data_IF_686895817342
#
_entry.id   IF_686895817342
#
_cell.length_a   1.000
_cell.length_b   1.000
_cell.length_c   1.000
_cell.angle_alpha   90.00
_cell.angle_beta   90.00
_cell.angle_gamma   90.00
#
_symmetry.space_group_name_H-M   'P 1'
#
loop_
_entity.id
_entity.type
_entity.pdbx_description
1 polymer ?
#
# COMPACT_ATOMS: atom_id res chain seq x y z
N UNK A 1 -46.52 25.56 -71.18
CA UNK A 1 -46.01 25.68 -69.81
C UNK A 1 -44.67 26.40 -69.72
N UNK A 2 -44.74 27.65 -69.60
CA UNK A 2 -43.44 28.28 -69.27
C UNK A 2 -42.96 28.04 -68.02
N UNK A 3 -41.63 27.63 -67.90
CA UNK A 3 -40.73 27.87 -66.89
C UNK A 3 -40.58 28.28 -66.15
N UNK A 4 -41.02 29.14 -65.58
CA UNK A 4 -39.90 30.80 -64.88
C UNK A 4 -39.20 30.05 -63.96
N UNK A 5 -37.81 30.08 -64.38
CA UNK A 5 -36.63 30.44 -63.30
C UNK A 5 -36.77 31.20 -62.38
N UNK A 6 -36.60 30.67 -61.49
CA UNK A 6 -36.74 31.55 -60.07
C UNK A 6 -35.39 31.76 -59.57
N UNK A 7 -34.51 32.75 -60.47
CA UNK A 7 -33.31 33.01 -59.54
C UNK A 7 -33.02 33.63 -58.42
N UNK A 8 -33.08 33.12 -56.97
CA UNK A 8 -33.13 33.81 -55.59
C UNK A 8 -31.61 35.09 -55.63
N UNK A 9 -32.34 36.53 -55.51
CA UNK A 9 -31.34 37.13 -55.75
C UNK A 9 -30.49 37.39 -54.54
N UNK A 10 -30.52 36.80 -53.62
CA UNK A 10 -29.48 36.02 -52.48
C UNK A 10 -28.61 35.28 -52.99
N UNK A 11 -28.22 34.98 -54.31
CA UNK A 11 -27.33 34.03 -54.59
C UNK A 11 -27.09 34.81 -56.04
N UNK A 12 -27.15 35.93 -56.38
CA UNK A 12 -27.17 36.59 -56.96
C UNK A 12 -25.80 37.46 -57.09
N UNK A 13 -25.55 37.89 -55.63
CA UNK A 13 -24.60 38.41 -55.37
C UNK A 13 -22.89 37.30 -55.38
N UNK A 14 -21.91 36.98 -56.12
CA UNK A 14 -21.10 36.26 -56.26
C UNK A 14 -20.35 36.68 -54.86
N UNK A 15 -19.83 36.11 -54.01
CA UNK A 15 -18.89 36.18 -53.15
C UNK A 15 -17.71 37.08 -53.76
N UNK A 16 -17.83 38.18 -53.66
CA UNK A 16 -16.81 38.75 -54.33
C UNK A 16 -15.52 38.03 -54.92
N UNK A 17 -14.97 38.53 -55.70
CA UNK A 17 -13.50 37.94 -56.69
C UNK A 17 -12.49 38.07 -55.20
N UNK A 18 -12.64 38.96 -54.13
CA UNK A 18 -11.95 39.45 -53.27
C UNK A 18 -11.72 38.06 -51.85
N UNK A 19 -12.62 37.54 -52.18
CA UNK A 19 -13.15 36.56 -51.00
C UNK A 19 -12.59 34.97 -51.86
N UNK A 20 -12.16 34.72 -53.39
CA UNK A 20 -11.33 33.58 -53.47
C UNK A 20 -10.47 33.40 -52.97
N UNK A 21 -10.06 32.07 -52.61
CA UNK A 21 -9.07 31.63 -51.76
C UNK A 21 -7.84 31.70 -52.26
N UNK A 22 -7.97 32.14 -54.03
CA UNK A 22 -6.74 32.03 -55.12
C UNK A 22 -6.16 33.75 -54.75
N UNK A 23 -7.05 34.85 -54.64
CA UNK A 23 -7.22 36.11 -54.34
C UNK A 23 -6.22 36.16 -52.79
N UNK A 24 -6.87 35.50 -51.81
CA UNK A 24 -6.28 35.70 -50.53
C UNK A 24 -4.99 35.25 -50.25
N UNK A 25 -4.56 34.55 -50.99
CA UNK A 25 -3.16 33.53 -50.89
C UNK A 25 -2.45 34.92 -51.64
N UNK A 26 -2.48 34.91 -52.77
CA UNK A 26 -2.04 36.25 -53.16
C UNK A 26 -2.04 37.68 -52.99
N UNK A 27 -3.19 37.81 -51.92
CA UNK A 27 -3.02 39.09 -50.96
C UNK A 27 -1.64 38.71 -49.59
N UNK A 28 -2.10 37.57 -49.12
CA UNK A 28 -1.36 37.14 -48.08
C UNK A 28 0.12 37.08 -48.74
N UNK A 29 0.69 36.42 -49.87
CA UNK A 29 2.12 36.35 -50.56
C UNK A 29 2.69 37.51 -50.58
N UNK A 30 1.77 38.81 -50.96
CA UNK A 30 2.00 40.48 -51.44
C UNK A 30 2.50 41.15 -49.99
N UNK A 31 1.67 40.45 -48.95
CA UNK A 31 1.79 41.28 -47.40
C UNK A 31 2.80 40.59 -46.48
N UNK A 32 3.14 38.80 -46.83
CA UNK A 32 4.65 38.72 -46.52
C UNK A 32 6.09 39.21 -47.02
N UNK A 33 5.90 39.52 -48.51
CA UNK A 33 6.67 40.29 -49.51
C UNK A 33 7.17 41.41 -48.64
N UNK A 34 6.02 42.62 -48.68
CA UNK A 34 6.04 43.65 -47.82
C UNK A 34 7.02 43.28 -46.66
N UNK A 35 6.24 42.51 -45.84
CA UNK A 35 7.01 42.10 -44.24
C UNK A 35 8.44 41.42 -44.70
N UNK A 36 8.82 41.66 -45.82
CA UNK A 36 10.39 41.31 -45.91
C UNK A 36 11.66 42.43 -46.44
N UNK A 37 10.23 43.27 -47.14
CA UNK A 37 11.37 44.54 -47.61
C UNK A 37 11.89 45.26 -46.57
N UNK A 38 11.09 45.45 -45.51
CA UNK A 38 11.77 46.32 -44.49
C UNK A 38 12.94 45.24 -43.70
N UNK A 39 14.40 45.72 -44.34
CA UNK A 39 15.77 45.11 -44.06
C UNK A 39 16.25 44.82 -42.79
N UNK A 40 15.49 45.39 -41.23
CA UNK A 40 16.26 45.53 -40.53
C UNK A 40 15.34 44.51 -39.30
N UNK A 41 14.51 43.47 -39.73
CA UNK A 41 13.73 42.65 -38.77
C UNK A 41 15.22 40.98 -39.19
N UNK A 42 16.00 41.06 -37.77
CA UNK A 42 16.83 39.54 -37.82
C UNK A 42 15.70 38.58 -37.70
N UNK A 43 15.21 37.74 -38.77
CA UNK A 43 14.08 36.65 -38.68
C UNK A 43 15.28 35.09 -38.48
N UNK A 44 15.27 34.56 -37.80
CA UNK A 44 15.92 33.27 -38.38
C UNK A 44 14.57 32.43 -38.62
N UNK A 45 15.12 31.26 -39.27
CA UNK A 45 14.69 30.52 -40.27
C UNK A 45 13.54 29.64 -39.14
N UNK A 46 12.09 29.34 -39.97
CA UNK A 46 11.48 28.51 -38.75
C UNK A 46 11.71 27.22 -38.15
N UNK A 47 12.60 26.61 -39.26
CA UNK A 47 13.29 25.00 -39.08
C UNK A 47 14.50 25.40 -38.31
N UNK A 48 15.38 27.03 -37.84
CA UNK A 48 16.51 26.93 -36.75
C UNK A 48 15.79 26.90 -35.71
N UNK A 49 16.42 25.91 -35.24
CA UNK A 49 16.59 25.68 -33.47
C UNK A 49 17.60 26.72 -32.96
N UNK A 50 17.19 27.33 -32.12
CA UNK A 50 18.42 28.14 -31.35
C UNK A 50 19.41 27.03 -30.86
N UNK A 51 20.28 26.65 -31.37
CA UNK A 51 21.42 26.40 -31.00
C UNK A 51 21.57 26.94 -29.20
N UNK A 52 22.21 26.84 -28.25
CA UNK A 52 21.70 27.33 -27.15
C UNK A 52 23.71 27.61 -27.51
N UNK A 53 23.31 29.03 -27.73
CA UNK A 53 24.68 30.00 -27.51
C UNK A 53 25.28 30.59 -26.65
N UNK A 54 25.32 29.55 -25.54
CA UNK A 54 26.52 29.53 -24.30
C UNK A 54 27.46 28.00 -24.20
N UNK A 55 28.36 28.23 -24.37
CA UNK A 55 29.31 27.24 -24.27
C UNK A 55 29.40 26.90 -22.42
N UNK A 56 28.32 26.25 -22.54
CA UNK A 56 28.12 26.10 -20.36
C UNK A 56 29.17 24.93 -20.04
N UNK A 57 30.47 24.66 -20.86
CA UNK A 57 30.80 23.77 -20.44
C UNK A 57 31.82 23.86 -19.22
N UNK A 58 33.00 25.37 -19.68
CA UNK A 58 33.23 25.62 -18.84
C UNK A 58 32.77 26.62 -17.45
N UNK A 59 31.37 26.49 -17.57
CA UNK A 59 30.85 27.60 -16.50
C UNK A 59 31.02 26.75 -15.05
N UNK A 60 31.19 27.03 -13.72
CA UNK A 60 30.66 26.65 -12.80
C UNK A 60 29.82 26.89 -12.17
N UNK A 61 29.12 25.41 -12.06
CA UNK A 61 27.11 25.72 -11.85
C UNK A 61 27.55 25.21 -10.47
N UNK A 62 26.60 26.02 -9.40
CA UNK A 62 26.65 25.99 -8.02
C UNK A 62 25.86 24.55 -7.93
N UNK A 63 26.73 23.94 -6.93
CA UNK A 63 26.16 21.98 -6.60
C UNK A 63 25.23 22.44 -5.10
N UNK A 64 24.68 22.00 -4.86
CA UNK A 64 24.20 21.28 -3.31
C UNK A 64 25.00 20.89 -2.53
N UNK A 65 25.92 20.32 -3.00
CA UNK A 65 26.88 19.31 -2.20
C UNK A 65 27.93 19.93 -1.87
N UNK A 66 28.55 20.94 -2.90
CA UNK A 66 29.73 21.89 -2.57
C UNK A 66 29.80 22.78 -1.82
N UNK A 67 30.30 23.77 -1.10
CA UNK A 67 30.22 24.82 -0.83
C UNK A 67 30.98 26.03 -1.82
N UNK A 68 30.50 27.35 -1.83
CA UNK A 68 30.69 28.50 -2.53
C UNK A 68 32.55 28.50 -2.31
N UNK A 69 33.06 28.39 -2.92
CA UNK A 69 34.84 28.85 -3.24
C UNK A 69 35.10 30.05 -2.70
N UNK A 70 35.89 30.38 -2.21
CA UNK A 70 36.94 31.35 -1.75
C UNK A 70 36.68 32.73 -2.59
N UNK A 71 37.04 32.01 -4.02
CA UNK A 71 37.09 32.62 -5.06
C UNK A 71 35.65 33.31 -5.58
N UNK A 72 35.24 32.99 -5.28
CA UNK A 72 33.71 33.30 -5.78
C UNK A 72 33.45 34.92 -5.31
N UNK A 73 32.92 35.79 -6.28
CA UNK A 73 32.20 37.04 -5.51
C UNK A 73 31.17 37.80 -4.55
N UNK A 74 30.12 36.14 -4.76
CA UNK A 74 29.14 36.31 -3.87
C UNK A 74 29.87 36.24 -2.68
N UNK A 75 31.05 34.91 -2.41
CA UNK A 75 31.33 34.91 -1.42
C UNK A 75 32.09 36.16 -0.45
N UNK A 76 33.12 36.73 -1.01
CA UNK A 76 34.09 37.65 -0.98
C UNK A 76 32.82 38.76 -0.42
N UNK A 77 31.41 39.38 -1.07
CA UNK A 77 30.41 40.06 -0.45
C UNK A 77 29.89 39.53 0.74
N UNK A 78 29.58 38.42 0.74
CA UNK A 78 28.92 37.88 2.47
C UNK A 78 30.00 37.87 3.27
N UNK A 79 30.86 38.09 3.44
CA UNK A 79 32.15 38.33 4.18
C UNK A 79 32.15 39.91 4.40
N UNK A 80 32.45 40.61 3.18
CA UNK A 80 32.10 41.78 3.79
C UNK A 80 30.83 42.33 4.34
N UNK A 81 30.08 41.95 4.79
CA UNK A 81 28.69 41.97 5.02
C UNK A 81 28.77 41.35 6.65
N UNK A 82 29.56 41.18 7.04
CA UNK A 82 30.06 40.78 8.67
C UNK A 82 29.20 38.71 8.42
N UNK A 83 29.43 38.30 7.20
CA UNK A 83 28.68 36.88 7.27
C UNK A 83 30.12 35.92 7.47
N UNK A 84 30.00 34.93 8.23
CA UNK A 84 31.20 34.20 8.24
C UNK A 84 31.07 32.96 8.34
N UNK A 85 32.13 31.88 7.33
CA UNK A 85 31.67 30.95 6.88
C UNK A 85 31.29 29.75 8.03
N UNK A 86 30.77 29.07 7.47
CA UNK A 86 30.26 27.50 8.60
C UNK A 86 29.02 28.20 9.73
N UNK A 87 28.44 29.57 9.57
CA UNK A 87 27.56 30.21 10.18
C UNK A 87 26.17 30.37 9.68
N UNK A 88 25.17 30.10 10.46
CA UNK A 88 24.01 30.59 9.37
C UNK A 88 23.69 32.20 9.31
N UNK A 89 22.70 32.46 8.31
CA UNK A 89 22.48 33.84 8.18
C UNK A 89 21.38 34.21 9.64
N UNK A 90 21.17 35.41 9.54
CA UNK A 90 20.38 36.34 10.69
C UNK A 90 21.03 37.04 11.95
N UNK A 91 20.38 37.97 12.79
CA UNK A 91 21.36 38.29 13.72
C UNK A 91 21.89 37.54 14.58
N UNK A 92 21.46 36.31 15.17
CA UNK A 92 22.25 35.56 16.14
C UNK A 92 22.84 34.60 15.26
N UNK A 93 22.59 34.49 13.80
CA UNK A 93 23.01 33.18 13.07
C UNK A 93 22.21 31.65 12.94
N UNK A 94 20.69 32.11 13.14
CA UNK A 94 19.89 31.46 13.19
C UNK A 94 19.72 30.82 12.39
N UNK A 95 19.44 31.31 11.19
CA UNK A 95 19.86 30.75 9.99
C UNK A 95 20.13 28.80 9.36
N UNK A 96 19.60 28.60 8.51
CA UNK A 96 20.38 27.55 8.15
C UNK A 96 21.78 27.57 7.48
N UNK A 97 22.57 26.43 7.87
CA UNK A 97 23.50 26.48 7.44
C UNK A 97 24.18 25.63 6.47
N UNK A 98 23.13 24.85 6.30
CA UNK A 98 23.49 23.99 5.12
C UNK A 98 22.68 24.47 3.98
N UNK A 99 22.31 24.07 2.71
CA UNK A 99 21.04 23.98 1.88
C UNK A 99 20.07 22.98 2.02
N UNK A 100 19.03 23.03 2.15
CA UNK A 100 17.81 22.10 1.81
C UNK A 100 18.10 21.76 0.92
N UNK A 101 18.14 19.98 1.31
CA UNK A 101 18.29 18.75 -0.01
C UNK A 101 16.58 18.70 -0.23
N UNK A 102 16.46 19.18 -1.68
CA UNK A 102 15.65 18.45 -2.83
C UNK A 102 15.68 16.98 -2.63
N UNK A 103 14.51 16.25 -2.01
CA UNK A 103 13.86 15.24 -2.28
C UNK A 103 13.46 14.67 -3.84
N UNK A 104 14.61 14.06 -4.46
CA UNK A 104 14.41 14.34 -6.01
C UNK A 104 13.07 14.26 -7.15
N UNK A 105 12.55 14.78 -7.43
CA UNK A 105 11.51 14.24 -8.43
C UNK A 105 12.04 15.65 -9.47
N UNK A 106 13.30 15.65 -9.50
CA UNK A 106 13.90 16.52 -10.52
C UNK A 106 14.20 15.47 -11.72
N UNK A 107 14.64 14.68 -11.82
CA UNK A 107 14.87 13.72 -12.66
C UNK A 107 14.27 13.19 -13.85
N UNK A 108 12.87 14.31 -13.73
CA UNK A 108 12.29 14.02 -15.15
C UNK A 108 11.19 13.06 -15.24
N UNK A 109 11.16 12.15 -13.72
CA UNK A 109 10.21 11.07 -13.68
C UNK A 109 9.09 11.74 -13.17
N UNK A 110 8.13 11.76 -14.53
CA UNK A 110 6.36 12.12 -13.72
C UNK A 110 5.72 11.00 -12.71
N UNK A 111 6.41 10.57 -11.70
CA UNK A 111 5.71 9.53 -10.65
C UNK A 111 4.96 10.64 -9.94
N UNK A 112 3.91 10.29 -9.21
CA UNK A 112 2.52 10.92 -8.86
C UNK A 112 3.14 10.53 -7.18
N UNK A 113 2.68 11.49 -6.41
CA UNK A 113 3.63 12.37 -5.07
C UNK A 113 2.55 11.25 -4.57
N UNK A 114 4.02 10.25 -3.82
CA UNK A 114 3.67 9.38 -2.25
C UNK A 114 3.36 7.44 -3.29
N UNK A 115 3.51 8.02 -4.64
CA UNK A 115 3.74 6.27 -5.79
C UNK A 115 5.33 5.12 -4.82
N UNK A 116 6.12 6.08 -4.75
CA UNK A 116 7.49 5.76 -4.31
C UNK A 116 7.10 5.16 -3.16
N UNK A 117 6.65 5.61 -1.94
CA UNK A 117 6.41 5.46 -0.57
C UNK A 117 5.84 3.78 -0.71
N UNK A 118 4.82 3.68 -1.63
CA UNK A 118 3.84 2.14 -1.69
C UNK A 118 4.80 1.51 -2.79
N UNK A 119 5.74 1.93 -3.88
CA UNK A 119 6.45 1.59 -4.73
C UNK A 119 7.55 0.33 -3.55
N UNK A 120 7.87 1.06 -2.15
CA UNK A 120 9.03 0.41 -1.07
C UNK A 120 8.48 -0.21 -0.64
N UNK A 121 6.90 0.00 -0.31
CA UNK A 121 5.96 -0.99 0.67
C UNK A 121 6.41 -2.16 -0.04
N UNK A 122 5.87 -2.28 -1.24
CA UNK A 122 5.66 -4.33 -2.31
C UNK A 122 7.23 -4.30 -2.87
N UNK A 123 7.89 -3.55 -2.73
CA UNK A 123 8.94 -3.85 -3.98
C UNK A 123 10.21 -3.88 -2.72
N UNK A 124 9.84 -3.93 -1.31
CA UNK A 124 10.86 -4.43 -0.42
C UNK A 124 11.48 -5.92 -0.34
N UNK A 125 12.60 -6.28 -0.34
CA UNK A 125 12.80 -7.24 -0.42
C UNK A 125 12.15 -8.21 0.59
N UNK A 126 12.10 -7.84 1.35
CA UNK A 126 11.22 -8.42 3.30
C UNK A 126 9.85 -9.26 2.75
N UNK A 127 9.49 -8.35 1.66
CA UNK A 127 8.10 -9.15 1.34
C UNK A 127 7.60 -9.75 0.01
N UNK A 128 8.93 -9.94 -0.69
CA UNK A 128 9.05 -9.91 -1.75
C UNK A 128 9.64 -11.69 -2.05
N UNK A 129 10.52 -11.83 -1.14
CA UNK A 129 10.66 -13.27 -0.56
C UNK A 129 9.09 -13.95 0.33
N UNK A 130 9.05 -15.21 -0.21
CA UNK A 130 8.24 -16.59 0.76
C UNK A 130 8.79 -15.91 2.15
N UNK A 131 7.91 -15.64 3.06
CA UNK A 131 7.87 -15.83 4.36
C UNK A 131 8.27 -17.16 4.83
N UNK A 132 9.62 -18.04 5.18
CA UNK A 132 9.76 -19.13 5.73
C UNK A 132 8.33 -19.53 6.83
N UNK A 133 8.08 -20.71 6.48
CA UNK A 133 7.54 -20.96 7.07
C UNK A 133 7.79 -21.71 8.52
N UNK A 134 7.39 -21.27 9.84
CA UNK A 134 7.88 -21.87 10.92
C UNK A 134 7.93 -23.56 10.73
N UNK A 135 7.50 -23.86 10.15
CA UNK A 135 7.57 -25.45 10.41
C UNK A 135 9.06 -25.68 9.42
N UNK A 136 9.52 -25.05 8.27
CA UNK A 136 10.43 -24.91 7.71
C UNK A 136 11.74 -24.53 8.24
N UNK A 137 12.02 -23.38 8.87
CA UNK A 137 13.11 -22.94 10.05
C UNK A 137 13.21 -24.09 10.98
N UNK A 138 12.21 -25.00 11.68
CA UNK A 138 12.50 -25.48 12.53
C UNK A 138 13.20 -27.30 12.12
N UNK A 139 13.07 -27.52 10.16
CA UNK A 139 13.72 -28.37 9.43
C UNK A 139 14.93 -28.63 9.95
N UNK A 140 15.90 -27.06 9.73
CA UNK A 140 17.31 -26.93 9.74
C UNK A 140 17.46 -25.99 11.33
N UNK A 141 16.87 -26.51 12.16
CA UNK A 141 17.54 -26.52 13.65
C UNK A 141 18.53 -26.81 14.25
N UNK A 142 19.66 -26.50 14.84
CA UNK A 142 19.99 -27.03 15.75
C UNK A 142 19.26 -27.97 16.80
N UNK A 143 20.06 -28.97 17.35
CA UNK A 143 19.63 -30.02 18.54
C UNK A 143 18.91 -29.07 19.60
N UNK A 144 20.04 -28.26 19.85
CA UNK A 144 20.28 -27.35 21.33
C UNK A 144 19.05 -26.77 21.28
N UNK A 145 18.48 -26.07 19.95
CA UNK A 145 17.25 -24.95 19.97
C UNK A 145 16.15 -25.90 19.81
N UNK A 146 16.30 -26.67 19.03
CA UNK A 146 15.17 -27.67 19.46
C UNK A 146 14.59 -28.06 20.90
N UNK A 147 15.53 -28.43 21.78
CA UNK A 147 15.48 -28.52 23.29
C UNK A 147 14.87 -27.86 23.82
N UNK A 148 15.27 -26.76 23.82
CA UNK A 148 15.16 -24.94 24.11
C UNK A 148 13.61 -24.86 24.04
N UNK A 149 13.07 -25.41 22.82
CA UNK A 149 11.37 -24.94 22.48
C UNK A 149 10.68 -25.53 23.13
N UNK A 150 11.19 -27.30 23.12
CA UNK A 150 10.47 -28.30 23.65
C UNK A 150 10.13 -28.17 25.52
N UNK A 151 10.89 -28.09 25.69
CA UNK A 151 11.32 -27.19 27.37
C UNK A 151 10.38 -26.16 27.61
N UNK A 152 10.23 -24.70 26.62
CA UNK A 152 9.42 -24.01 26.80
C UNK A 152 7.77 -24.56 26.15
N UNK A 153 7.72 -24.94 25.41
CA UNK A 153 6.55 -25.97 24.85
C UNK A 153 6.17 -26.90 25.98
N UNK A 154 6.53 -27.79 26.99
CA UNK A 154 5.84 -28.61 27.63
C UNK A 154 5.80 -27.29 29.06
N UNK A 155 6.72 -26.17 29.16
CA UNK A 155 6.72 -25.51 30.07
C UNK A 155 5.15 -24.91 30.24
N UNK A 156 4.87 -23.92 28.75
CA UNK A 156 3.31 -23.81 28.38
C UNK A 156 2.36 -24.88 28.60
N UNK A 157 3.02 -25.60 28.28
CA UNK A 157 1.67 -27.08 28.53
C UNK A 157 0.85 -27.45 29.70
N UNK A 158 2.14 -27.29 30.78
CA UNK A 158 1.91 -27.87 32.12
C UNK A 158 1.10 -26.18 33.04
N UNK A 159 1.54 -25.01 32.38
CA UNK A 159 0.50 -23.63 32.91
C UNK A 159 -0.64 -24.27 32.18
N UNK A 160 -0.72 -24.45 31.01
CA UNK A 160 -2.37 -24.20 30.62
C UNK A 160 -2.75 -25.45 30.90
N UNK A 161 -2.40 -26.47 31.56
CA UNK A 161 -3.29 -27.48 31.52
C UNK A 161 -3.81 -27.14 33.31
N UNK A 162 -2.70 -26.34 34.32
CA UNK A 162 -2.47 -25.70 35.79
C UNK A 162 -3.98 -24.76 35.60
N UNK A 163 -3.82 -23.80 34.54
CA UNK A 163 -4.86 -22.51 34.45
C UNK A 163 -5.96 -23.39 34.54
N UNK A 164 -5.96 -24.29 33.38
CA UNK A 164 -7.05 -25.18 33.05
C UNK A 164 -8.20 -25.48 34.12
N UNK A 165 -6.67 -26.27 35.06
CA UNK A 165 -7.98 -26.83 36.33
C UNK A 165 -8.24 -26.31 37.47
N UNK A 166 -7.67 -25.10 37.76
CA UNK A 166 -7.68 -24.08 38.28
C UNK A 166 -9.57 -23.44 37.83
N UNK A 167 -9.67 -22.94 36.64
CA UNK A 167 -10.86 -22.56 36.04
C UNK A 167 -11.79 -23.70 35.86
N UNK A 168 -11.75 -24.77 35.64
CA UNK A 168 -12.72 -26.11 35.90
C UNK A 168 -13.49 -25.55 37.22
N UNK A 169 -13.22 -24.99 38.36
CA UNK A 169 -14.04 -24.81 39.65
C UNK A 169 -15.31 -23.77 39.16
N UNK A 170 -15.04 -23.22 38.25
CA UNK A 170 -15.28 -21.69 37.96
C UNK A 170 -16.57 -21.53 36.44
N UNK A 171 -16.39 -22.84 36.33
CA UNK A 171 -16.59 -23.48 35.07
C UNK A 171 -18.22 -24.41 34.75
N UNK A 172 -19.11 -23.41 34.65
CA UNK A 172 -20.14 -24.62 34.54
C UNK A 172 -20.76 -25.77 33.40
N UNK A 173 -20.24 -26.55 33.45
CA UNK A 173 -20.52 -27.43 32.28
C UNK A 173 -22.45 -27.35 31.14
N UNK A 174 -23.07 -27.43 31.23
CA UNK A 174 -24.50 -27.43 31.40
C UNK A 174 -25.03 -25.69 30.79
N UNK A 175 -24.58 -24.83 31.13
CA UNK A 175 -24.93 -23.52 30.90
C UNK A 175 -23.76 -22.87 29.96
N UNK A 176 -22.46 -24.09 29.77
CA UNK A 176 -21.11 -23.34 28.68
C UNK A 176 -21.10 -21.56 29.60
N UNK A 177 -21.14 -21.61 30.81
CA UNK A 177 -20.28 -20.18 30.72
C UNK A 177 -19.41 -20.28 32.42
N UNK A 178 -18.67 -19.57 32.30
CA UNK A 178 -17.18 -18.94 32.97
C UNK A 178 -17.39 -17.56 33.91
N UNK A 179 -17.50 -18.19 35.04
CA UNK A 179 -17.80 -17.17 36.16
C UNK A 179 -16.38 -16.36 36.50
N UNK A 180 -16.15 -15.29 37.19
CA UNK A 180 -15.03 -14.94 37.66
C UNK A 180 -14.91 -14.81 39.36
N UNK A 181 -15.81 -15.01 39.82
CA UNK A 181 -15.96 -15.03 41.63
C UNK A 181 -16.38 -16.47 42.04
N UNK A 182 -16.56 -17.00 43.26
CA UNK A 182 -17.03 -18.29 43.64
C UNK A 182 -18.42 -17.45 43.85
N UNK A 183 -18.47 -16.77 44.24
CA UNK A 183 -20.30 -16.36 44.80
C UNK A 183 -21.03 -16.62 43.64
N UNK A 184 -20.89 -15.81 42.47
CA UNK A 184 -21.30 -16.12 41.47
C UNK A 184 -21.43 -17.43 40.92
N UNK A 185 -20.70 -18.32 41.23
CA UNK A 185 -20.77 -19.52 40.82
C UNK A 185 -21.69 -20.19 41.53
N UNK A 186 -21.95 -19.73 42.48
CA UNK A 186 -22.76 -20.35 43.78
C UNK A 186 -24.31 -19.94 43.68
N UNK A 187 -24.43 -18.95 42.96
CA UNK A 187 -25.61 -18.41 43.10
C UNK A 187 -26.06 -19.19 41.25
N UNK A 188 -25.14 -19.09 40.50
CA UNK A 188 -25.95 -19.64 39.10
C UNK A 188 -26.00 -21.00 39.49
N UNK A 189 -25.58 -22.19 40.48
CA UNK A 189 -25.92 -23.40 40.18
C UNK A 189 -27.16 -23.20 41.26
N UNK A 190 -27.53 -22.58 42.18
CA UNK A 190 -28.52 -22.58 42.69
C UNK A 190 -29.98 -21.94 42.20
N UNK A 191 -29.75 -20.91 41.23
CA UNK A 191 -30.35 -20.38 39.95
C UNK A 191 -30.90 -21.83 39.58
N UNK A 192 -32.84 -21.29 39.55
CA UNK A 192 -34.04 -21.99 38.84
C UNK A 192 -33.87 -22.43 37.97
N UNK A 193 -32.99 -21.57 36.74
CA UNK A 193 -32.57 -21.82 35.11
C UNK A 193 -31.79 -22.80 35.28
N UNK A 194 -30.62 -22.80 36.26
CA UNK A 194 -29.52 -23.84 35.96
C UNK A 194 -30.19 -25.15 36.44
N UNK A 195 -30.71 -25.23 37.37
CA UNK A 195 -31.45 -26.70 38.01
C UNK A 195 -32.44 -27.57 36.67
N UNK A 196 -33.09 -26.39 36.18
CA UNK A 196 -34.04 -26.87 35.02
C UNK A 196 -33.36 -27.36 33.65
N UNK A 197 -32.21 -26.71 33.41
CA UNK A 197 -31.05 -26.87 32.49
C UNK A 197 -30.25 -28.40 32.74
N UNK A 198 -30.08 -28.17 33.55
CA UNK A 198 -29.26 -29.57 34.56
C UNK A 198 -30.44 -30.97 34.32
N UNK A 199 -31.30 -30.69 34.64
CA UNK A 199 -32.12 -32.54 34.52
C UNK A 199 -32.74 -32.62 33.06
N UNK A 200 -33.19 -31.52 32.16
CA UNK A 200 -33.50 -31.67 30.53
C UNK A 200 -31.82 -32.16 30.22
N UNK A 201 -30.78 -31.80 30.60
CA UNK A 201 -29.34 -32.44 29.50
C UNK A 201 -29.52 -33.50 30.68
N UNK A 202 -29.79 -33.96 31.81
CA UNK A 202 -29.66 -35.08 32.32
C UNK A 202 -30.85 -36.39 31.66
N UNK A 203 -31.84 -35.73 31.38
CA UNK A 203 -33.32 -36.77 30.75
C UNK A 203 -32.54 -37.04 29.42
N UNK A 204 -31.92 -35.75 28.13
CA UNK A 204 -31.52 -36.34 27.70
C UNK A 204 -30.25 -37.66 27.24
N UNK A 205 -29.15 -37.43 28.41
CA UNK A 205 -28.42 -38.07 28.76
C UNK A 205 -29.08 -39.50 29.05
N UNK A 206 -29.80 -40.09 30.01
CA UNK A 206 -30.30 -41.21 29.79
C UNK A 206 -30.98 -41.79 28.88
N UNK A 207 -32.03 -40.88 27.99
CA UNK A 207 -32.49 -41.26 27.24
C UNK A 207 -31.00 -41.73 25.70
N UNK A 208 -30.47 -40.75 25.48
CA UNK A 208 -29.16 -41.48 24.88
C UNK A 208 -28.75 -42.50 24.96
N UNK A 209 -28.14 -42.81 25.99
CA UNK A 209 -27.05 -44.13 26.72
C UNK A 209 -28.11 -45.34 26.98
N UNK A 210 -29.62 -44.78 27.27
CA UNK A 210 -30.27 -46.20 26.41
C UNK A 210 -30.01 -46.69 25.48
N UNK A 211 -29.96 -45.67 24.48
CA UNK A 211 -29.85 -45.82 22.94
C UNK A 211 -28.56 -46.42 22.78
N UNK A 212 -27.68 -45.90 23.29
CA UNK A 212 -26.18 -46.66 22.91
C UNK A 212 -25.87 -48.06 23.48
N UNK A 213 -26.39 -48.42 25.22
CA UNK A 213 -26.66 -49.50 25.74
C UNK A 213 -27.41 -51.30 24.73
N UNK A 214 -28.42 -50.02 24.29
CA UNK A 214 -29.04 -51.05 23.08
C UNK A 214 -28.30 -51.58 21.75
N UNK A 215 -27.93 -50.60 21.55
CA UNK A 215 -26.77 -51.09 20.31
C UNK A 215 -25.64 -51.06 20.08
N UNK A 216 -25.27 -50.89 21.33
CA UNK A 216 -23.60 -52.16 21.98
C UNK A 216 -23.95 -53.17 22.22
N UNK A 217 -25.26 -53.69 22.76
CA UNK A 217 -25.47 -55.37 23.23
C UNK A 217 -25.82 -56.08 21.48
N UNK A 218 -25.87 -55.03 20.78
CA UNK A 218 -26.71 -55.65 18.97
C UNK A 218 -24.71 -55.63 18.67
N UNK A 219 -24.17 -54.69 18.70
CA UNK A 219 -22.58 -54.99 17.98
C UNK A 219 -22.15 -56.08 18.91
N UNK A 220 -21.79 -56.40 20.23
CA UNK A 220 -21.38 -57.36 21.40
C UNK A 220 -21.97 -58.69 20.43
N UNK A 221 -23.19 -58.97 20.42
CA UNK A 221 -23.88 -59.90 20.04
C UNK A 221 -23.76 -60.24 18.10
N UNK A 222 -23.23 -58.78 17.41
CA UNK A 222 -22.91 -59.58 16.17
C UNK A 222 -21.12 -59.49 16.53
N UNK A 223 -20.49 -58.92 16.95
CA UNK A 223 -19.08 -59.93 17.23
C UNK A 223 -19.04 -60.82 17.37
N UNK A 224 -19.84 -61.21 18.58
CA UNK A 224 -19.81 -62.48 19.27
C UNK A 224 -20.07 -63.79 17.91
N UNK A 225 -21.32 -63.72 17.62
CA UNK A 225 -21.60 -64.47 16.31
C UNK A 225 -20.76 -64.49 15.59
N UNK A 226 -19.74 -63.61 14.68
CA UNK A 226 -18.43 -63.66 14.00
C UNK A 226 -17.30 -64.11 14.24
N UNK A 227 -17.28 -64.12 15.61
CA UNK A 227 -16.33 -64.66 16.45
C UNK A 227 -15.72 -66.36 16.74
N UNK A 228 -18.08 -66.40 16.59
CA UNK A 228 -18.12 -68.12 16.73
C UNK A 228 -17.90 -68.40 15.38
N UNK A 229 -18.09 -67.58 14.18
CA UNK A 229 -18.07 -68.25 12.97
C UNK A 229 -16.38 -68.81 12.70
N UNK A 230 -16.33 -67.83 12.81
CA UNK A 230 -14.34 -67.63 12.56
C UNK A 230 -13.63 -68.82 13.30
N UNK A 231 -14.37 -69.00 14.31
CA UNK A 231 -13.92 -70.04 15.38
C UNK A 231 -14.40 -71.23 14.96
N UNK A 232 -15.76 -71.96 14.03
CA UNK A 232 -15.56 -72.97 13.60
C UNK A 232 -15.27 -73.00 11.97
N UNK A 233 -14.49 -72.74 11.38
CA UNK A 233 -13.54 -72.97 10.50
C UNK A 233 -12.55 -73.41 10.65
#
# INVERSE_FOLDING_TARGET
MERLEVVDPRFAAGRGDEFRVSTLRQRQDEMIELAAADGSDFKLPMARWIDENVDLEDTECASIEQAIPASNVGYRLLQRMGWRPGGGLGREQQGISEPVRLDANDTGTRTGLGRRQQERQYTAAEFVERRALEVELQADEDEGRKRRREMEAERQQKIREEVTHELRMFYCKWCHKQYQFAHEMEEHLSSYDHHHRKRLAEMRAMQSERGRKERGKKERRAAEKEAARIAAQ
#
